data_IF_101695431010
#
_entry.id   IF_101695431010
#
_cell.length_a   1.000
_cell.length_b   1.000
_cell.length_c   1.000
_cell.angle_alpha   90.00
_cell.angle_beta   90.00
_cell.angle_gamma   90.00
#
_symmetry.space_group_name_H-M   'P 1'
#
loop_
_entity.id
_entity.type
_entity.pdbx_description
1 polymer ?
#
# COMPACT_ATOMS: atom_id res chain seq x y z
N UNK A 1 15.44 11.24 -4.89
CA UNK A 1 15.30 10.57 -5.83
C UNK A 1 13.91 9.79 -6.20
N UNK A 2 12.75 10.40 -6.20
CA UNK A 2 12.12 10.27 -6.52
C UNK A 2 11.46 8.73 -7.68
N UNK A 3 11.29 8.03 -7.77
CA UNK A 3 10.52 6.94 -8.77
C UNK A 3 9.53 7.24 -9.09
N UNK A 4 9.16 8.16 -10.21
CA UNK A 4 8.20 8.56 -11.01
C UNK A 4 7.54 6.98 -11.47
N UNK A 5 6.71 6.55 -11.16
CA UNK A 5 5.57 5.39 -11.61
C UNK A 5 4.98 5.96 -12.94
N UNK A 6 5.97 5.55 -13.88
CA UNK A 6 5.49 5.69 -15.57
C UNK A 6 3.75 5.62 -15.43
N UNK A 7 3.08 6.20 -15.39
CA UNK A 7 1.41 5.98 -16.15
C UNK A 7 1.86 5.06 -17.83
N UNK A 8 1.54 4.17 -17.55
CA UNK A 8 1.07 2.84 -18.98
C UNK A 8 0.01 3.77 -19.57
N UNK A 9 0.57 4.20 -20.94
CA UNK A 9 -0.38 4.79 -21.84
C UNK A 9 -1.13 3.07 -22.19
N UNK A 10 -2.88 3.27 -23.11
CA UNK A 10 -3.25 2.20 -23.31
C UNK A 10 -2.55 1.66 -24.41
N UNK A 11 -1.66 0.95 -24.87
CA UNK A 11 -1.45 0.50 -26.21
C UNK A 11 -1.63 -1.23 -26.09
N UNK A 12 -2.62 -1.55 -26.56
CA UNK A 12 -3.13 -2.93 -26.57
C UNK A 12 -3.96 -3.44 -26.22
N UNK A 13 -5.74 -3.02 -26.30
CA UNK A 13 -6.63 -3.15 -25.41
C UNK A 13 -6.72 -5.13 -25.06
N UNK A 14 -6.29 -5.37 -24.20
CA UNK A 14 -6.26 -7.00 -23.87
C UNK A 14 -7.83 -7.15 -22.75
N UNK A 15 -8.33 -7.90 -22.97
CA UNK A 15 -9.23 -8.64 -21.71
C UNK A 15 -8.96 -8.18 -20.26
N UNK A 16 -7.79 -8.40 -20.12
CA UNK A 16 -7.32 -7.93 -18.88
C UNK A 16 -7.11 -6.21 -17.94
N UNK A 17 -7.15 -5.39 -19.34
CA UNK A 17 -7.91 -4.52 -18.81
C UNK A 17 -8.72 -3.90 -18.90
N UNK A 18 -10.11 -4.74 -18.30
CA UNK A 18 -11.19 -4.28 -18.49
C UNK A 18 -10.82 -5.47 -16.23
N UNK A 19 -10.25 -5.88 -15.82
CA UNK A 19 -9.88 -6.12 -14.58
C UNK A 19 -9.22 -5.25 -14.20
N UNK A 20 -8.81 -4.11 -14.91
CA UNK A 20 -7.74 -3.13 -14.19
C UNK A 20 -9.17 -1.67 -14.16
N UNK A 21 -10.08 -1.95 -14.08
CA UNK A 21 -11.26 -0.93 -13.83
C UNK A 21 -11.55 -0.94 -12.25
N UNK A 22 -10.40 -0.84 -11.34
CA UNK A 22 -10.48 -0.26 -10.32
C UNK A 22 -10.77 1.34 -10.35
N UNK A 23 -11.12 1.69 -9.85
CA UNK A 23 -11.88 3.03 -9.79
C UNK A 23 -10.28 3.94 -9.18
N UNK A 24 -9.80 5.01 -10.02
CA UNK A 24 -8.48 5.43 -10.09
C UNK A 24 -9.04 6.60 -8.86
N UNK A 25 -7.88 6.37 -7.79
CA UNK A 25 -8.04 6.57 -6.95
C UNK A 25 -6.73 8.06 -7.55
N UNK A 26 -7.04 9.34 -7.17
CA UNK A 26 -5.71 10.38 -7.42
C UNK A 26 -4.28 10.15 -6.52
N UNK A 27 -3.38 10.37 -6.91
CA UNK A 27 -2.22 9.72 -6.68
C UNK A 27 -1.43 10.45 -5.06
N UNK A 28 -2.41 11.51 -5.10
CA UNK A 28 -2.31 12.44 -3.41
C UNK A 28 -2.92 11.41 -2.58
N UNK A 29 -4.03 10.35 -2.41
CA UNK A 29 -4.95 9.76 -1.40
C UNK A 29 -3.85 8.85 -1.28
N UNK A 30 -3.22 8.09 -2.55
CA UNK A 30 -2.46 6.73 -2.68
C UNK A 30 -1.12 6.70 -1.77
N UNK A 31 -0.74 7.95 -1.71
CA UNK A 31 0.98 8.11 -0.84
C UNK A 31 0.59 9.22 0.18
N UNK A 32 -0.56 9.12 0.79
CA UNK A 32 -1.10 10.26 1.97
C UNK A 32 -0.67 9.72 3.46
N UNK A 33 -0.77 8.68 3.41
CA UNK A 33 -0.25 8.56 4.93
C UNK A 33 1.67 8.09 4.92
N UNK A 34 2.18 7.42 3.61
CA UNK A 34 3.38 7.87 3.05
C UNK A 34 4.62 9.30 3.23
N UNK A 35 3.41 10.07 2.96
CA UNK A 35 4.05 11.87 3.00
C UNK A 35 3.55 12.13 4.63
N UNK A 36 2.43 11.71 5.07
CA UNK A 36 2.34 12.40 6.49
C UNK A 36 3.68 11.42 7.63
N UNK A 37 4.38 10.74 7.15
CA UNK A 37 5.23 9.85 7.93
C UNK A 37 6.22 10.39 7.78
N UNK A 38 6.82 10.99 6.40
CA UNK A 38 7.79 11.47 5.69
C UNK A 38 8.21 12.77 6.32
N UNK A 39 6.85 13.64 6.68
CA UNK A 39 6.77 14.98 7.57
C UNK A 39 6.93 15.14 8.99
N UNK A 40 6.51 13.45 9.53
CA UNK A 40 6.31 13.83 10.82
C UNK A 40 8.31 13.39 10.85
N UNK A 41 9.03 12.30 10.35
CA UNK A 41 10.28 11.95 10.26
C UNK A 41 11.15 13.00 9.97
N UNK A 42 10.61 14.02 8.97
CA UNK A 42 11.56 15.22 8.87
C UNK A 42 11.58 16.18 10.58
N UNK A 43 10.19 16.33 11.04
CA UNK A 43 10.19 16.90 12.26
C UNK A 43 10.65 16.25 13.45
N UNK A 44 10.94 15.30 13.57
CA UNK A 44 11.58 14.32 13.96
C UNK A 44 12.88 14.22 13.85
N UNK A 45 13.52 14.55 13.05
CA UNK A 45 14.69 14.94 12.59
C UNK A 45 15.53 16.14 13.14
N UNK A 46 14.69 16.96 12.98
CA UNK A 46 14.85 18.94 13.25
C UNK A 46 14.89 18.77 14.94
N UNK A 47 14.48 17.63 15.08
CA UNK A 47 14.15 17.95 16.99
C UNK A 47 15.28 16.96 17.66
N UNK A 48 15.64 15.65 17.37
CA UNK A 48 15.90 14.54 17.81
C UNK A 48 17.07 14.07 17.07
N UNK A 49 17.56 14.73 16.04
CA UNK A 49 18.41 14.36 15.14
C UNK A 49 18.71 13.21 14.51
N UNK A 50 19.41 12.35 14.05
CA UNK A 50 19.64 11.42 12.97
C UNK A 50 18.91 10.06 13.33
N UNK A 51 19.33 9.63 14.42
CA UNK A 51 19.36 8.43 15.25
C UNK A 51 17.51 7.89 15.12
N UNK A 52 16.30 8.89 15.79
CA UNK A 52 15.52 8.33 16.01
C UNK A 52 14.81 8.22 14.38
N UNK A 53 15.01 8.63 13.55
CA UNK A 53 14.13 8.50 12.32
C UNK A 53 14.28 7.42 11.66
N UNK A 54 15.89 7.15 11.75
CA UNK A 54 16.47 6.17 10.85
C UNK A 54 15.95 4.31 11.98
N UNK A 55 15.89 4.89 13.30
CA UNK A 55 15.49 3.67 14.08
C UNK A 55 13.77 3.61 13.55
N UNK A 56 13.34 4.50 13.56
CA UNK A 56 11.57 4.41 13.14
C UNK A 56 11.54 3.95 11.82
N UNK A 57 12.08 4.30 10.58
CA UNK A 57 12.39 4.16 9.36
C UNK A 57 12.79 2.14 9.15
N UNK A 58 14.10 1.33 10.53
CA UNK A 58 14.15 0.33 9.98
C UNK A 58 12.94 -0.91 10.89
N UNK A 59 11.98 0.33 11.83
CA UNK A 59 11.14 -0.86 12.38
C UNK A 59 9.66 -0.89 11.53
N UNK A 60 9.40 -0.15 10.57
CA UNK A 60 8.51 0.50 9.71
C UNK A 60 8.92 -0.74 8.65
N UNK A 61 9.88 -1.18 8.03
CA UNK A 61 10.32 -1.68 7.23
C UNK A 61 10.44 -3.07 7.62
N UNK A 62 10.72 -3.44 8.88
CA UNK A 62 10.05 -4.50 9.24
C UNK A 62 9.05 -5.47 9.49
N UNK A 63 7.77 -3.87 9.68
CA UNK A 63 6.75 -4.39 9.90
C UNK A 63 6.24 -4.34 9.16
N UNK A 64 6.18 -4.05 7.53
CA UNK A 64 5.72 -4.22 6.07
C UNK A 64 6.40 -5.50 5.71
N UNK A 65 7.13 -6.62 6.20
CA UNK A 65 7.59 -7.65 5.68
C UNK A 65 6.91 -8.62 5.91
N UNK A 66 5.60 -8.60 6.04
CA UNK A 66 5.06 -10.00 6.54
C UNK A 66 4.50 -10.82 5.55
N UNK A 67 5.20 -11.87 5.58
CA UNK A 67 5.01 -12.79 4.55
C UNK A 67 3.51 -13.58 4.34
N UNK A 68 3.03 -13.29 3.22
CA UNK A 68 1.43 -13.15 2.80
C UNK A 68 0.85 -14.27 1.66
N UNK A 69 -0.37 -15.02 1.63
CA UNK A 69 -0.23 -15.40 -0.05
C UNK A 69 -0.72 -14.45 -1.30
N UNK A 70 0.16 -14.60 -2.48
CA UNK A 70 -0.18 -13.11 -2.92
C UNK A 70 -1.83 -12.88 -3.34
N UNK A 71 -2.94 -13.68 -3.32
CA UNK A 71 -4.05 -13.44 -3.05
C UNK A 71 -4.80 -12.63 -1.64
N UNK A 72 -3.76 -12.67 -0.91
CA UNK A 72 -4.38 -12.15 0.55
C UNK A 72 -3.54 -10.68 0.96
N UNK A 73 -3.99 -9.73 1.09
CA UNK A 73 -3.25 -8.50 1.37
C UNK A 73 -3.17 -8.03 2.41
N UNK A 74 -2.06 -7.80 2.87
CA UNK A 74 -1.75 -7.02 4.52
C UNK A 74 -2.92 -6.24 4.97
N UNK A 75 -3.22 -6.62 5.99
CA UNK A 75 -3.69 -5.96 6.90
C UNK A 75 -3.33 -4.62 7.40
N UNK A 76 -1.91 -4.51 7.72
CA UNK A 76 -0.52 -3.69 7.68
C UNK A 76 -0.78 -3.55 9.39
N UNK A 77 -1.07 -3.97 10.01
CA UNK A 77 -1.75 -4.16 11.75
C UNK A 77 -0.26 -3.54 11.94
N UNK A 78 0.67 -4.20 12.00
CA UNK A 78 2.02 -3.60 12.92
C UNK A 78 2.39 -2.35 12.39
N UNK A 79 2.28 -2.15 11.17
CA UNK A 79 2.61 -0.96 10.72
C UNK A 79 1.48 0.31 11.46
N UNK A 80 0.01 0.04 11.45
CA UNK A 80 -0.89 0.72 12.04
C UNK A 80 -0.72 1.11 13.36
N UNK A 81 0.15 0.05 14.47
CA UNK A 81 -0.09 -0.03 15.52
C UNK A 81 1.41 1.14 15.86
N UNK A 82 2.77 0.90 15.10
CA UNK A 82 3.60 2.00 15.18
C UNK A 82 3.53 3.34 14.79
N UNK A 83 2.71 3.27 13.99
CA UNK A 83 2.16 4.54 13.40
C UNK A 83 1.23 5.45 14.30
N UNK A 84 0.53 4.41 14.98
CA UNK A 84 -0.25 4.99 16.31
C UNK A 84 -2.13 5.14 15.52
N UNK A 85 -1.78 4.75 14.12
CA UNK A 85 -3.26 4.89 13.16
C UNK A 85 -4.57 4.18 13.51
N UNK A 86 -3.97 3.16 14.76
CA UNK A 86 -5.16 2.48 15.22
C UNK A 86 -6.43 3.24 16.55
N UNK A 87 -5.47 4.60 17.14
CA UNK A 87 -6.43 5.28 17.43
C UNK A 87 -7.10 6.23 17.18
N UNK A 88 -6.93 6.28 15.50
CA UNK A 88 -7.95 7.18 15.13
C UNK A 88 -8.60 6.15 13.81
N UNK A 89 -10.06 7.10 13.15
CA UNK A 89 -10.92 6.20 12.63
C UNK A 89 -11.16 7.18 11.49
N UNK A 90 -10.36 6.68 10.25
CA UNK A 90 -10.52 7.17 9.35
C UNK A 90 -11.29 6.95 8.07
N UNK A 91 -11.76 7.59 7.45
CA UNK A 91 -12.65 7.65 6.12
C UNK A 91 -12.68 6.55 5.76
N UNK A 92 -11.21 6.19 5.39
CA UNK A 92 -11.20 4.19 4.64
C UNK A 92 -11.69 3.35 5.16
N UNK A 93 -11.93 3.70 6.53
CA UNK A 93 -11.99 2.25 7.73
C UNK A 93 -13.24 2.33 7.66
N UNK A 94 -14.67 3.48 7.45
CA UNK A 94 -15.69 3.29 6.92
C UNK A 94 -15.99 2.88 5.74
N UNK A 95 -15.33 3.18 4.58
CA UNK A 95 -16.20 2.91 3.19
C UNK A 95 -14.82 1.59 2.38
N UNK A 96 -14.00 1.23 2.95
CA UNK A 96 -13.27 0.02 2.36
C UNK A 96 -13.62 -1.21 2.91
N UNK A 97 -14.76 -1.18 2.79
CA UNK A 97 -15.71 -2.66 3.68
C UNK A 97 -15.12 -3.94 2.75
N UNK A 98 -14.66 -4.91 3.42
CA UNK A 98 -14.35 -6.05 2.78
C UNK A 98 -15.19 -6.75 1.19
N UNK A 99 -16.43 -6.66 1.59
CA UNK A 99 -17.51 -6.85 0.58
C UNK A 99 -17.47 -5.94 -0.69
N UNK A 100 -16.77 -4.60 -0.66
CA UNK A 100 -16.97 -3.84 -1.78
C UNK A 100 -15.10 -3.92 -2.30
N UNK A 101 -14.11 -4.94 -1.71
CA UNK A 101 -13.00 -4.45 -2.18
C UNK A 101 -12.79 -4.96 -4.04
N UNK A 102 -12.71 -4.09 -4.37
CA UNK A 102 -12.42 -3.60 -6.14
C UNK A 102 -10.94 -4.57 -6.07
N UNK A 103 -10.60 -5.24 -5.26
CA UNK A 103 -8.74 -5.79 -5.46
C UNK A 103 -9.12 -7.44 -5.33
N UNK A 104 -10.11 -7.48 -4.19
CA UNK A 104 -10.36 -9.11 -4.16
C UNK A 104 -10.86 -9.47 -5.56
N UNK A 105 -9.95 -10.54 -6.67
CA UNK A 105 -9.74 -11.74 -7.73
C UNK A 105 -9.99 -13.02 -7.17
N UNK A 106 -10.55 -13.92 -7.79
CA UNK A 106 -10.47 -15.05 -7.08
C UNK A 106 -9.12 -16.11 -7.14
N UNK A 107 -9.08 -16.13 -5.99
CA UNK A 107 -7.81 -16.69 -5.51
C UNK A 107 -6.88 -17.48 -6.04
N UNK A 108 -7.30 -18.38 -7.24
CA UNK A 108 -6.50 -19.40 -7.80
C UNK A 108 -5.83 -18.43 -9.02
N UNK A 109 -6.38 -17.70 -9.31
CA UNK A 109 -6.11 -16.73 -10.68
C UNK A 109 -4.56 -16.10 -10.28
N UNK A 110 -4.95 -15.48 -8.64
CA UNK A 110 -4.09 -14.69 -8.53
C UNK A 110 -2.75 -15.58 -8.52
N UNK A 111 -2.89 -17.04 -7.65
CA UNK A 111 -1.92 -18.07 -7.73
C UNK A 111 -1.23 -18.10 -9.26
N UNK A 112 -2.00 -18.58 -9.68
CA UNK A 112 -1.32 -19.32 -11.32
C UNK A 112 -1.07 -18.58 -11.71
N UNK A 113 -0.74 -16.87 -11.72
CA UNK A 113 -0.18 -15.35 -12.12
C UNK A 113 1.27 -15.58 -11.65
N UNK A 114 0.98 -15.40 -10.08
CA UNK A 114 1.94 -15.65 -9.41
C UNK A 114 2.89 -16.97 -9.22
N UNK A 115 2.83 -17.15 -10.05
CA UNK A 115 3.66 -19.20 -10.25
C UNK A 115 3.95 -19.18 -11.38
N UNK A 116 3.71 -17.78 -12.39
CA UNK A 116 3.77 -18.18 -14.03
C UNK A 116 3.30 -19.34 -14.80
N UNK A 117 2.46 -20.00 -13.86
CA UNK A 117 1.63 -21.23 -14.92
C UNK A 117 0.22 -20.25 -15.21
N UNK A 118 0.66 -19.63 -16.26
CA UNK A 118 -0.53 -18.94 -17.63
C UNK A 118 -0.99 -19.57 -18.26
N UNK A 119 -2.41 -19.88 -18.01
CA UNK A 119 -3.33 -20.56 -19.14
C UNK A 119 -3.51 -19.30 -19.62
#
# INVERSE_FOLDING_TARGET
MCASGRAVLPAELNCFSELAHTHRLPDSRLFYEDHKFHTNMQMLRNRDGLGPPLKRGMERFAARQTGRLPFLRSSNLMEHVLTGRLEDISFEDVLSQPQHDEHLHQPHIIVERAMGISL
#
